data_IF_026472863537
#
_entry.id   IF_026472863537
#
_cell.length_a   1.000
_cell.length_b   1.000
_cell.length_c   1.000
_cell.angle_alpha   90.00
_cell.angle_beta   90.00
_cell.angle_gamma   90.00
#
_symmetry.space_group_name_H-M   'P 1'
#
loop_
_entity.id
_entity.type
_entity.pdbx_description
1 polymer ?
#
# COMPACT_ATOMS: atom_id res chain seq x y z
N UNK A 1 1.88 9.27 9.03
CA UNK A 1 3.00 10.38 9.56
C UNK A 1 3.49 10.63 10.47
N UNK A 2 2.92 10.52 12.09
CA UNK A 2 3.17 10.21 13.37
C UNK A 2 3.59 9.08 13.79
N UNK A 3 4.06 8.35 13.17
CA UNK A 3 4.61 6.42 13.47
C UNK A 3 4.47 6.02 14.42
N UNK A 4 2.81 5.94 14.44
CA UNK A 4 2.56 5.56 15.67
C UNK A 4 0.97 3.70 14.65
N UNK A 5 1.84 3.44 14.05
CA UNK A 5 0.64 2.19 13.41
C UNK A 5 1.17 1.25 14.10
N UNK A 6 -0.09 0.17 13.97
CA UNK A 6 0.33 -1.33 14.85
C UNK A 6 0.32 -1.75 13.89
N UNK A 7 0.37 -3.32 14.12
CA UNK A 7 0.24 -4.65 13.41
C UNK A 7 -1.30 -4.72 13.05
N UNK A 8 -2.13 -4.60 14.24
CA UNK A 8 -3.43 -4.59 14.01
C UNK A 8 -4.38 -3.62 13.00
N UNK A 9 -3.82 -2.49 12.51
CA UNK A 9 -4.04 -1.55 11.70
C UNK A 9 -3.93 -1.82 10.55
N UNK A 10 -2.59 -2.53 10.35
CA UNK A 10 -2.21 -2.84 8.45
C UNK A 10 -3.20 -3.70 8.65
N UNK A 11 -3.22 -4.60 9.43
CA UNK A 11 -3.90 -6.42 8.98
C UNK A 11 -5.32 -5.41 8.81
N UNK A 12 -5.79 -4.86 9.78
CA UNK A 12 -7.41 -4.50 9.68
C UNK A 12 -7.93 -3.95 7.66
N UNK A 13 -6.19 -3.01 7.13
CA UNK A 13 -6.93 -2.28 6.41
C UNK A 13 -6.55 -3.13 5.20
N UNK A 14 -5.28 -3.75 5.49
CA UNK A 14 -5.74 -5.58 4.17
C UNK A 14 -6.78 -6.16 4.41
N UNK A 15 -7.24 -7.05 5.20
CA UNK A 15 -8.44 -7.41 5.54
C UNK A 15 -9.69 -6.58 4.67
N UNK A 16 -9.77 -5.24 4.96
CA UNK A 16 -10.67 -4.52 4.13
C UNK A 16 -10.85 -4.42 2.86
N UNK A 17 -9.43 -4.50 2.17
CA UNK A 17 -9.28 -4.77 1.07
C UNK A 17 -9.76 -6.08 0.54
N UNK A 18 -9.12 -7.11 1.49
CA UNK A 18 -9.33 -8.42 0.86
C UNK A 18 -10.88 -8.35 0.66
N UNK A 19 -11.73 -7.96 1.73
CA UNK A 19 -13.25 -8.55 1.48
C UNK A 19 -13.89 -7.52 0.42
N UNK A 20 -13.28 -6.78 0.41
CA UNK A 20 -13.87 -5.26 -1.13
C UNK A 20 -13.30 -6.44 -2.69
N UNK A 21 -12.33 -6.93 -2.86
CA UNK A 21 -12.17 -7.76 -3.86
C UNK A 21 -12.99 -8.99 -3.86
N UNK A 22 -13.18 -9.60 -2.95
CA UNK A 22 -13.89 -10.96 -2.88
C UNK A 22 -15.32 -10.05 -3.28
N UNK A 23 -16.06 -9.69 -2.46
CA UNK A 23 -17.38 -8.88 -3.14
C UNK A 23 -17.03 -8.21 -4.69
N UNK A 24 -16.12 -7.79 -4.98
CA UNK A 24 -15.95 -7.49 -6.57
C UNK A 24 -16.40 -8.48 -7.42
N UNK A 25 -15.24 -8.97 -6.63
CA UNK A 25 -15.42 -10.45 -7.68
C UNK A 25 -16.74 -11.37 -8.05
N UNK A 26 -17.53 -11.51 -6.80
CA UNK A 26 -19.33 -11.83 -7.12
C UNK A 26 -19.82 -10.65 -7.90
N UNK A 27 -19.83 -9.95 -7.46
CA UNK A 27 -20.54 -8.51 -8.35
C UNK A 27 -20.45 -8.75 -9.88
N UNK A 28 -18.58 -9.21 -10.64
CA UNK A 28 -18.59 -9.57 -11.41
C UNK A 28 -19.38 -10.09 -12.18
N UNK A 29 -19.52 -11.43 -11.96
CA UNK A 29 -21.05 -12.29 -12.01
C UNK A 29 -22.43 -11.85 -12.03
N UNK A 30 -22.91 -10.96 -11.43
CA UNK A 30 -24.30 -10.33 -11.47
C UNK A 30 -24.12 -9.13 -12.61
N UNK A 31 -22.68 -8.72 -13.02
CA UNK A 31 -22.76 -7.83 -13.78
C UNK A 31 -22.87 -8.33 -15.36
N UNK A 32 -22.39 -9.44 -15.62
CA UNK A 32 -22.49 -10.70 -16.81
C UNK A 32 -23.63 -10.52 -16.48
N UNK A 33 -24.59 -10.97 -15.96
CA UNK A 33 -25.96 -11.95 -16.00
C UNK A 33 -26.50 -10.69 -16.40
N UNK A 34 -26.27 -9.18 -16.59
CA UNK A 34 -27.18 -8.19 -16.69
C UNK A 34 -26.92 -7.47 -18.49
N UNK A 35 -26.24 -7.83 -19.22
CA UNK A 35 -25.70 -7.72 -20.16
C UNK A 35 -25.18 -6.04 -20.00
N UNK A 36 -26.34 -5.65 -21.44
CA UNK A 36 -26.25 -4.60 -22.06
C UNK A 36 -27.04 -3.55 -20.73
N UNK A 37 -27.66 -3.82 -19.83
CA UNK A 37 -28.50 -3.24 -18.99
C UNK A 37 -27.47 -2.52 -17.60
N UNK A 38 -26.25 -3.54 -17.82
CA UNK A 38 -25.53 -3.37 -16.58
C UNK A 38 -24.51 -2.21 -16.80
N UNK A 39 -24.73 -1.29 -18.39
CA UNK A 39 -23.47 -0.35 -18.77
C UNK A 39 -22.68 0.30 -17.55
N UNK A 40 -24.27 1.33 -17.05
CA UNK A 40 -23.53 2.30 -16.02
C UNK A 40 -23.38 1.63 -14.45
N UNK A 41 -23.24 0.16 -14.49
CA UNK A 41 -22.94 -0.54 -13.15
C UNK A 41 -21.30 -0.42 -13.36
N UNK A 42 -21.33 -1.31 -14.82
CA UNK A 42 -19.96 -1.07 -14.60
C UNK A 42 -18.86 0.18 -15.01
N UNK A 43 -19.67 1.23 -15.34
CA UNK A 43 -18.96 2.25 -15.08
C UNK A 43 -18.28 2.56 -13.96
N UNK A 44 -19.49 2.38 -12.74
CA UNK A 44 -19.12 2.83 -11.25
C UNK A 44 -18.45 2.08 -10.80
N UNK A 45 -18.08 0.31 -10.86
CA UNK A 45 -17.61 -0.85 -10.61
C UNK A 45 -16.26 -0.09 -11.10
N UNK A 46 -15.68 -0.12 -12.16
CA UNK A 46 -14.20 0.54 -12.70
C UNK A 46 -13.66 1.58 -12.17
N UNK A 47 -14.77 2.70 -11.78
CA UNK A 47 -14.01 3.79 -11.05
C UNK A 47 -14.14 3.80 -9.60
N UNK A 48 -14.66 3.03 -9.02
CA UNK A 48 -14.42 1.90 -7.58
C UNK A 48 -13.18 1.33 -7.14
N UNK A 49 -12.80 0.49 -8.53
CA UNK A 49 -11.74 0.00 -8.71
C UNK A 49 -10.77 0.23 -8.81
N UNK A 50 -10.95 1.10 -9.49
CA UNK A 50 -9.26 2.22 -10.28
C UNK A 50 -8.27 2.48 -8.97
N UNK A 51 -7.19 1.98 -9.33
CA UNK A 51 -6.24 1.84 -8.13
C UNK A 51 -6.33 1.11 -6.87
N UNK A 52 -7.59 0.52 -6.82
CA UNK A 52 -7.60 -0.33 -5.32
C UNK A 52 -6.56 -1.36 -5.49
N UNK A 53 -6.24 -2.66 -6.43
CA UNK A 53 -4.88 -3.19 -6.78
C UNK A 53 -3.97 -2.79 -6.38
N UNK A 54 -3.54 -1.61 -6.47
CA UNK A 54 -1.77 -1.01 -7.18
C UNK A 54 -1.89 -0.37 -5.33
N UNK A 55 -3.26 0.09 -4.39
CA UNK A 55 -2.98 0.13 -3.59
C UNK A 55 -2.45 -0.59 -2.69
N UNK A 56 -3.34 -2.02 -2.53
CA UNK A 56 -2.93 -3.10 -1.62
C UNK A 56 -1.59 -3.45 -1.68
N UNK A 57 -1.47 -3.45 -3.35
CA UNK A 57 0.02 -4.07 -3.81
C UNK A 57 1.17 -3.30 -2.98
N UNK A 58 1.05 -1.76 -2.69
CA UNK A 58 1.91 -0.88 -2.06
C UNK A 58 1.72 -1.33 -0.80
N UNK A 59 0.38 -1.39 -0.11
CA UNK A 59 0.37 -1.24 1.28
C UNK A 59 1.35 -2.94 1.83
N UNK A 60 1.11 -3.54 1.22
CA UNK A 60 2.09 -4.90 1.32
C UNK A 60 3.29 -4.79 1.15
N UNK A 61 3.91 -3.97 0.41
CA UNK A 61 5.31 -3.47 -0.01
C UNK A 61 5.91 -2.78 1.31
N UNK A 62 5.15 -1.85 1.82
CA UNK A 62 5.36 -1.00 2.85
C UNK A 62 5.27 -1.98 3.83
N UNK A 63 4.74 -3.20 4.51
CA UNK A 63 4.89 -3.80 5.83
C UNK A 63 5.05 -5.41 5.21
N UNK A 64 5.77 -5.58 3.97
CA UNK A 64 6.32 -6.90 3.96
C UNK A 64 7.73 -7.07 4.57
N UNK A 65 7.29 -8.13 5.58
CA UNK A 65 8.98 -9.09 6.31
C UNK A 65 9.06 -10.15 6.15
N UNK A 66 8.38 -10.40 5.12
CA UNK A 66 8.47 -11.98 4.68
C UNK A 66 9.43 -12.23 3.72
N UNK A 67 10.04 -13.36 3.33
CA UNK A 67 10.94 -13.71 2.16
C UNK A 67 10.66 -13.91 0.80
N UNK A 68 9.12 -13.68 1.47
CA UNK A 68 8.22 -13.64 -0.30
C UNK A 68 8.18 -12.39 -0.95
N UNK A 69 7.93 -12.66 -2.49
CA UNK A 69 7.99 -11.38 -3.30
C UNK A 69 6.64 -10.81 -2.55
N UNK A 70 6.33 -9.49 -2.80
CA UNK A 70 4.96 -9.06 -2.76
C UNK A 70 4.04 -9.43 -3.48
N UNK A 71 4.33 -9.55 -4.87
CA UNK A 71 3.61 -10.88 -6.06
C UNK A 71 2.72 -11.18 -4.77
N UNK A 72 3.89 -12.71 -4.50
CA UNK A 72 3.32 -13.56 -3.70
C UNK A 72 2.17 -13.62 -2.66
N UNK A 73 2.90 -13.00 -2.12
CA UNK A 73 2.11 -12.12 -0.76
C UNK A 73 0.41 -11.51 -1.20
N UNK A 74 0.58 -11.07 -2.57
CA UNK A 74 -0.46 -10.20 -2.72
C UNK A 74 -2.00 -11.96 -3.11
N UNK A 75 -1.31 -12.34 -4.30
CA UNK A 75 -1.97 -13.44 -4.81
C UNK A 75 -1.98 -14.57 -3.34
N UNK A 76 -1.56 -14.45 -2.26
CA UNK A 76 -2.05 -15.28 -1.03
C UNK A 76 -2.97 -14.66 -0.57
N UNK A 77 -3.28 -13.41 -0.34
CA UNK A 77 -3.89 -12.51 0.32
C UNK A 77 -5.63 -12.28 -0.21
N UNK A 78 -5.25 -12.81 -1.65
CA UNK A 78 -6.69 -12.31 -2.56
C UNK A 78 -7.42 -13.80 -2.47
N UNK A 79 -6.45 -14.94 -2.10
CA UNK A 79 -6.94 -16.27 -1.71
C UNK A 79 -7.44 -16.38 -1.13
N UNK A 80 -7.25 -15.99 0.21
CA UNK A 80 -7.79 -16.41 1.87
C UNK A 80 -9.42 -16.57 2.00
N UNK A 81 -9.98 -17.08 2.54
CA UNK A 81 -11.59 -17.78 2.45
C UNK A 81 -11.76 -16.14 3.51
N UNK A 82 -13.60 -16.36 3.47
CA UNK A 82 -13.60 -15.20 4.87
C UNK A 82 -13.63 -15.32 6.04
N UNK A 83 -13.77 -17.06 6.49
CA UNK A 83 -13.29 -17.58 7.46
C UNK A 83 -12.24 -17.28 7.83
N UNK A 84 -11.24 -17.73 6.67
CA UNK A 84 -9.51 -17.49 7.00
C UNK A 84 -9.05 -15.95 7.70
N UNK A 85 -9.71 -14.77 6.81
CA UNK A 85 -9.98 -13.72 7.05
C UNK A 85 -11.02 -13.11 8.10
N UNK A 86 -11.65 -14.55 8.75
CA UNK A 86 -11.71 -13.68 10.69
C UNK A 86 -10.68 -14.01 11.34
N UNK A 87 -9.58 -14.79 10.85
CA UNK A 87 -8.17 -15.13 11.84
C UNK A 87 -7.39 -13.80 11.80
N UNK A 88 -7.25 -13.58 12.81
CA UNK A 88 -6.40 -11.81 13.12
C UNK A 88 -5.02 -12.82 12.67
N UNK A 89 -4.20 -13.68 12.72
CA UNK A 89 -3.03 -14.13 12.58
C UNK A 89 -2.34 -14.55 10.71
N UNK A 90 -3.98 -14.62 9.96
CA UNK A 90 -3.16 -15.16 8.87
C UNK A 90 -2.15 -13.92 7.95
N UNK A 91 -3.27 -12.76 8.06
CA UNK A 91 -2.25 -11.81 6.77
C UNK A 91 -1.15 -11.48 7.52
N UNK A 92 -1.12 -11.10 9.44
CA UNK A 92 -0.36 -10.99 9.72
C UNK A 92 1.12 -12.49 9.45
N UNK A 93 1.08 -13.57 9.85
CA UNK A 93 2.07 -14.72 9.05
C UNK A 93 2.08 -14.60 7.87
N UNK A 94 1.23 -13.97 7.26
CA UNK A 94 1.41 -14.04 5.58
C UNK A 94 2.56 -13.19 5.28
N UNK A 95 2.71 -11.43 5.98
CA UNK A 95 3.35 -10.65 6.35
C UNK A 95 5.21 -11.24 6.53
N UNK A 96 5.08 -11.82 7.24
CA UNK A 96 6.31 -12.50 7.64
C UNK A 96 6.19 -12.20 9.02
N UNK A 97 5.43 -11.39 10.02
CA UNK A 97 5.42 -11.20 11.16
C UNK A 97 5.60 -12.66 12.23
N UNK A 98 5.18 -13.62 12.02
CA UNK A 98 5.08 -14.96 12.47
C UNK A 98 4.79 -14.80 14.04
N UNK A 99 5.78 -15.48 14.87
CA UNK A 99 5.50 -15.42 16.24
C UNK A 99 5.86 -13.81 16.89
N UNK A 100 6.11 -12.61 16.54
CA UNK A 100 6.30 -11.33 16.53
C UNK A 100 4.75 -11.05 17.07
N UNK A 101 3.50 -11.67 16.10
CA UNK A 101 2.45 -11.16 16.19
C UNK A 101 1.65 -11.53 17.92
N UNK A 102 2.95 -11.97 18.64
CA UNK A 102 2.65 -12.35 20.31
C UNK A 102 1.64 -11.20 20.59
N UNK A 103 2.23 -9.68 20.00
CA UNK A 103 1.18 -8.79 20.46
C UNK A 103 0.97 -7.23 18.98
N UNK A 104 -0.36 -7.63 18.89
CA UNK A 104 -0.87 -6.88 17.69
C UNK A 104 -0.22 -5.79 18.17
N UNK A 105 -0.27 -4.70 19.05
CA UNK A 105 0.23 -3.77 19.14
C UNK A 105 1.65 -3.40 19.56
N UNK A 106 2.24 -4.19 18.46
CA UNK A 106 3.64 -4.01 18.11
C UNK A 106 3.15 -2.64 16.50
N UNK A 107 4.43 -1.65 17.40
CA UNK A 107 4.36 -0.68 15.95
C UNK A 107 5.12 -1.40 15.09
N UNK A 108 5.03 -0.87 14.01
CA UNK A 108 4.83 -1.15 12.75
C UNK A 108 5.43 0.42 12.20
N UNK A 109 6.53 0.24 11.13
CA UNK A 109 7.15 1.45 11.01
C UNK A 109 7.26 1.11 8.95
N UNK A 110 5.97 1.80 8.13
CA UNK A 110 6.02 1.59 6.48
C UNK A 110 7.10 1.91 5.62
N UNK A 111 7.61 1.14 4.75
CA UNK A 111 8.76 1.50 3.74
C UNK A 111 9.00 2.78 3.33
N UNK A 112 7.56 2.98 2.74
CA UNK A 112 7.05 4.55 1.94
C UNK A 112 6.75 4.35 0.78
N UNK A 113 6.64 3.16 0.04
CA UNK A 113 5.78 2.55 -1.47
C UNK A 113 4.52 3.53 -1.37
N UNK A 114 3.45 3.52 0.00
CA UNK A 114 2.66 4.15 -0.72
C UNK A 114 2.25 5.58 -1.03
N UNK A 115 3.28 6.41 -0.24
CA UNK A 115 3.57 7.77 -0.41
C UNK A 115 4.16 8.40 -1.73
N UNK A 116 5.25 7.70 -2.07
CA UNK A 116 6.40 7.64 -3.24
C UNK A 116 5.04 7.28 -4.25
N UNK A 117 4.34 6.60 -4.34
CA UNK A 117 3.99 6.43 -5.52
C UNK A 117 2.51 7.46 -5.54
N UNK A 118 1.88 8.11 -4.85
CA UNK A 118 1.52 9.68 -4.71
C UNK A 118 1.78 10.24 -5.97
N UNK A 119 3.38 10.60 -5.56
CA UNK A 119 4.33 11.41 -6.11
C UNK A 119 4.03 11.20 -7.90
N UNK A 120 3.82 12.36 -8.76
CA UNK A 120 3.31 11.97 -10.04
C UNK A 120 4.81 11.85 -10.18
N UNK A 121 4.95 11.73 -11.85
CA UNK A 121 6.02 11.56 -12.93
C UNK A 121 7.48 11.14 -11.80
N UNK A 122 7.03 9.87 -10.69
CA UNK A 122 8.06 8.78 -10.75
C UNK A 122 7.68 7.38 -11.04
N UNK A 123 8.87 6.72 -11.59
CA UNK A 123 8.58 5.14 -12.16
C UNK A 123 8.51 4.42 -11.04
N UNK A 124 7.88 3.26 -10.55
CA UNK A 124 8.27 1.97 -10.11
C UNK A 124 9.93 2.05 -9.58
N UNK A 125 10.48 1.93 -10.27
CA UNK A 125 11.79 2.46 -10.43
C UNK A 125 12.57 3.16 -9.57
N UNK A 126 12.32 4.25 -10.27
CA UNK A 126 12.75 5.70 -8.87
C UNK A 126 12.31 5.20 -7.18
N UNK A 127 11.19 4.67 -7.13
CA UNK A 127 10.49 4.28 -6.16
C UNK A 127 11.27 3.33 -5.16
N UNK A 128 11.74 2.31 -5.61
CA UNK A 128 12.71 0.84 -5.50
C UNK A 128 13.81 1.80 -5.35
N UNK A 129 14.49 2.30 -5.99
CA UNK A 129 15.78 3.20 -5.48
C UNK A 129 15.98 3.91 -4.07
N UNK A 130 14.54 5.05 -4.02
CA UNK A 130 14.10 5.75 -3.40
C UNK A 130 14.34 4.65 -1.90
N UNK A 131 13.29 3.66 -1.50
CA UNK A 131 13.04 2.81 -0.71
C UNK A 131 14.69 2.18 0.08
N UNK A 132 15.61 1.55 -1.42
CA UNK A 132 16.66 1.13 -1.33
C UNK A 132 17.76 1.91 -0.76
N UNK A 133 17.47 3.11 -0.66
CA UNK A 133 18.85 4.13 0.09
C UNK A 133 18.01 4.32 1.62
N UNK A 134 16.60 4.80 1.38
CA UNK A 134 16.11 5.36 2.95
C UNK A 134 15.60 4.59 3.99
N UNK A 135 15.39 3.26 3.36
CA UNK A 135 14.54 1.97 4.21
C UNK A 135 13.05 2.02 5.01
N UNK A 136 13.08 3.24 5.22
CA UNK A 136 11.63 3.72 6.09
C UNK A 136 11.19 4.85 5.57
N UNK A 137 9.44 5.28 5.52
CA UNK A 137 9.03 6.65 5.27
C UNK A 137 9.72 7.50 6.26
N UNK A 138 9.78 7.44 7.71
CA UNK A 138 10.23 8.40 8.85
C UNK A 138 11.40 9.04 7.95
N UNK A 139 13.15 8.21 7.71
CA UNK A 139 13.87 8.55 7.02
C UNK A 139 13.29 9.11 5.41
N UNK A 140 12.96 8.63 4.83
CA UNK A 140 12.28 9.63 3.80
C UNK A 140 11.75 10.94 3.75
N UNK A 141 11.24 10.80 5.08
CA UNK A 141 10.61 12.36 4.94
C UNK A 141 11.15 13.25 5.41
N UNK A 142 12.89 12.44 6.49
CA UNK A 142 13.83 13.60 7.15
C UNK A 142 14.57 14.06 5.88
N UNK A 143 14.58 13.60 4.81
CA UNK A 143 15.64 13.70 3.78
C UNK A 143 15.33 14.88 3.01
N UNK A 144 16.42 15.96 3.05
CA UNK A 144 16.89 16.75 2.47
C UNK A 144 16.77 16.55 0.74
N UNK A 145 16.69 17.48 0.19
CA UNK A 145 16.68 17.35 -1.59
C UNK A 145 18.41 16.94 -2.33
N UNK A 146 19.39 17.30 -1.75
CA UNK A 146 20.51 17.10 -1.84
C UNK A 146 21.20 15.58 -1.02
N UNK A 147 20.57 14.87 -0.39
CA UNK A 147 20.46 13.80 0.58
C UNK A 147 19.68 12.61 -0.86
N UNK A 148 18.63 13.21 -1.27
CA UNK A 148 17.59 12.19 -2.44
C UNK A 148 18.07 12.27 -3.27
N UNK A 149 19.25 13.63 -3.91
CA UNK A 149 19.66 13.45 -5.33
C UNK A 149 21.11 12.37 -4.76
N UNK A 150 21.45 12.24 -4.12
CA UNK A 150 22.77 11.26 -3.69
C UNK A 150 22.37 9.58 -3.75
N UNK A 151 20.88 9.37 -4.38
CA UNK A 151 20.51 8.26 -5.28
C UNK A 151 20.65 7.81 -6.15
N UNK A 152 21.72 6.99 -6.52
CA UNK A 152 22.37 6.85 -8.21
C UNK A 152 20.55 6.45 -8.64
N UNK A 153 20.28 7.14 -9.93
CA UNK A 153 19.45 6.83 -10.58
C UNK A 153 18.35 8.09 -10.44
N UNK A 154 18.13 9.14 -9.26
CA UNK A 154 17.24 10.10 -9.52
C UNK A 154 18.36 11.28 -9.02
N UNK A 155 17.83 11.87 -10.26
CA UNK A 155 18.68 13.42 -10.74
C UNK A 155 17.67 14.44 -9.86
N UNK A 156 18.68 15.56 -9.44
CA UNK A 156 18.14 16.65 -8.75
C UNK A 156 17.01 17.19 -9.44
N UNK A 157 16.64 17.31 -10.41
CA UNK A 157 15.04 17.73 -10.62
C UNK A 157 14.09 16.52 -10.12
N UNK A 158 14.12 15.19 -9.75
CA UNK A 158 13.27 14.48 -9.54
C UNK A 158 13.51 14.49 -8.10
N UNK A 159 14.80 14.31 -7.11
CA UNK A 159 14.68 14.74 -6.15
C UNK A 159 14.02 16.18 -5.30
N UNK A 160 14.37 17.21 -5.95
CA UNK A 160 13.51 18.20 -5.28
C UNK A 160 12.16 18.11 -5.51
N UNK A 161 11.68 17.20 -6.98
CA UNK A 161 10.11 17.10 -6.72
C UNK A 161 9.28 16.33 -5.86
N UNK A 162 10.37 15.40 -5.35
CA UNK A 162 10.05 14.33 -4.46
C UNK A 162 9.86 14.85 -3.06
N UNK A 163 10.89 16.01 -2.53
CA UNK A 163 10.84 16.28 -1.17
C UNK A 163 9.63 16.92 -1.25
N UNK A 164 9.31 18.05 -1.88
CA UNK A 164 8.59 18.90 -2.11
C UNK A 164 6.97 18.52 -2.43
N UNK A 165 6.69 17.01 -3.24
CA UNK A 165 5.75 16.63 -3.08
C UNK A 165 5.12 15.81 -1.52
N UNK A 166 6.34 15.13 -1.37
CA UNK A 166 5.88 14.75 0.47
C UNK A 166 5.70 15.72 1.18
N UNK A 167 6.36 16.94 1.50
CA UNK A 167 6.15 17.75 2.55
C UNK A 167 4.53 18.68 2.10
N UNK A 168 3.90 19.08 0.86
CA UNK A 168 2.91 19.82 0.22
C UNK A 168 2.05 18.29 0.90
N UNK A 169 1.87 16.93 0.59
CA UNK A 169 1.30 15.88 1.45
C UNK A 169 0.98 16.21 2.68
N UNK A 170 1.93 16.19 3.37
CA UNK A 170 2.39 15.92 4.94
C UNK A 170 1.71 16.90 5.74
N UNK A 171 1.76 18.63 4.64
CA UNK A 171 0.85 19.74 5.33
C UNK A 171 -0.67 19.95 4.96
N UNK A 172 -0.91 19.06 3.74
CA UNK A 172 -2.65 18.97 3.78
C UNK A 172 -3.19 18.07 4.68
N UNK A 173 -2.50 16.65 5.01
CA UNK A 173 -2.72 16.22 5.73
C UNK A 173 -3.40 16.80 7.42
N UNK A 174 -2.03 17.47 8.05
CA UNK A 174 -2.21 18.14 9.18
C UNK A 174 -2.90 19.50 9.04
N UNK A 175 -3.43 20.13 8.09
CA UNK A 175 -4.96 21.29 7.79
C UNK A 175 -6.34 20.49 8.06
N UNK A 176 -6.39 18.95 7.45
CA UNK A 176 -7.39 18.18 7.80
C UNK A 176 -7.43 17.47 9.13
N UNK A 177 -6.61 17.61 10.11
CA UNK A 177 -6.64 16.61 11.67
C UNK A 177 -7.69 17.88 12.61
#
# INVERSE_FOLDING_TARGET
FDNMITLNEVEEVIKKYALLFKMADELDDYILELGNEGRLIVTQYDEIMLGLEDGLYNLIKDYNHSKDRADTIFERIRQLSEEDLLSQNNIVSILGYGTRAASFDEKVVPKGYRMLNTVNRLTKKDIDLVINKFETLPNILDADAEMMNSVKGISKFKAEHIVRALLRLHNTLMMEK
#
